data_IF_642805020935
#
_entry.id   IF_642805020935
#
_cell.length_a   1.000
_cell.length_b   1.000
_cell.length_c   1.000
_cell.angle_alpha   90.00
_cell.angle_beta   90.00
_cell.angle_gamma   90.00
#
_symmetry.space_group_name_H-M   'P 1'
#
loop_
_entity.id
_entity.type
_entity.pdbx_description
1 polymer ?
#
# COMPACT_ATOMS: atom_id res chain seq x y z
N UNK A 1 16.48 -36.08 30.24
CA UNK A 1 16.79 -35.07 29.89
C UNK A 1 16.76 -35.38 28.19
N UNK A 2 15.65 -34.77 28.14
CA UNK A 2 15.04 -34.75 26.72
C UNK A 2 15.29 -33.63 25.46
N UNK A 3 16.07 -33.92 24.60
CA UNK A 3 16.26 -33.06 23.62
C UNK A 3 15.53 -31.97 23.39
N UNK A 4 15.57 -30.30 23.34
CA UNK A 4 14.92 -29.72 23.21
C UNK A 4 14.63 -29.99 21.79
N UNK A 5 13.04 -29.82 20.93
CA UNK A 5 12.57 -29.57 19.61
C UNK A 5 12.10 -27.80 19.59
N UNK A 6 13.54 -27.24 19.51
CA UNK A 6 13.47 -26.28 18.95
C UNK A 6 13.04 -25.57 17.68
N UNK A 7 11.54 -25.64 17.22
CA UNK A 7 11.14 -25.63 16.34
C UNK A 7 12.09 -24.80 15.01
N UNK A 8 13.01 -24.96 14.60
CA UNK A 8 13.51 -24.10 13.25
C UNK A 8 12.49 -23.56 12.07
N UNK A 9 11.21 -23.22 12.83
CA UNK A 9 10.62 -21.97 11.67
C UNK A 9 11.16 -20.40 11.19
N UNK A 10 12.51 -20.60 11.17
CA UNK A 10 13.13 -20.55 10.70
C UNK A 10 13.45 -19.62 8.96
N UNK A 11 13.37 -18.78 8.43
CA UNK A 11 13.01 -18.44 6.72
C UNK A 11 12.20 -18.49 5.75
N UNK A 12 10.90 -18.40 6.30
CA UNK A 12 9.68 -18.73 5.38
C UNK A 12 8.77 -17.37 5.28
N UNK A 13 9.64 -16.26 4.47
CA UNK A 13 8.95 -15.45 4.15
C UNK A 13 9.69 -14.31 2.59
N UNK A 14 10.86 -14.48 2.94
CA UNK A 14 11.51 -14.22 1.72
C UNK A 14 12.93 -14.27 0.74
N UNK A 15 12.38 -15.68 0.41
CA UNK A 15 12.74 -16.62 -0.42
C UNK A 15 12.47 -16.55 -2.14
N UNK A 16 13.13 -15.05 -2.42
CA UNK A 16 12.71 -15.08 -3.83
C UNK A 16 13.71 -13.92 -4.14
N UNK A 17 14.46 -14.45 -4.35
CA UNK A 17 16.14 -14.28 -5.26
C UNK A 17 17.10 -14.52 -5.27
N UNK A 18 18.11 -15.73 -5.63
CA UNK A 18 19.13 -16.17 -5.22
C UNK A 18 20.37 -14.96 -5.82
N UNK A 19 20.38 -13.51 -5.50
CA UNK A 19 21.22 -12.04 -5.59
C UNK A 19 22.66 -12.37 -5.74
N UNK A 20 22.75 -12.80 -6.55
CA UNK A 20 24.23 -12.78 -6.83
C UNK A 20 25.04 -11.61 -6.08
N UNK A 21 26.31 -11.39 -5.58
CA UNK A 21 26.51 -10.38 -4.86
C UNK A 21 27.34 -9.05 -6.26
N UNK A 22 27.24 -9.91 -7.41
CA UNK A 22 27.63 -8.62 -8.37
C UNK A 22 26.24 -8.08 -9.01
N UNK A 23 24.85 -8.50 -8.63
CA UNK A 23 23.83 -8.20 -9.10
C UNK A 23 22.64 -7.32 -8.17
N UNK A 24 23.50 -7.05 -7.07
CA UNK A 24 23.06 -6.53 -5.47
C UNK A 24 22.80 -5.14 -5.74
N UNK A 25 24.50 -4.62 -6.29
CA UNK A 25 24.39 -3.01 -6.76
C UNK A 25 23.01 -2.36 -7.65
N UNK A 26 22.64 -3.38 -9.34
CA UNK A 26 22.10 -3.11 -9.72
C UNK A 26 20.28 -2.93 -9.54
N UNK A 27 20.10 -3.80 -8.90
CA UNK A 27 19.03 -4.13 -7.94
C UNK A 27 18.73 -2.96 -6.91
N UNK A 28 19.99 -2.92 -6.59
CA UNK A 28 19.85 -1.07 -5.45
C UNK A 28 19.10 0.36 -5.92
N UNK A 29 20.07 0.39 -7.06
CA UNK A 29 19.74 1.41 -8.20
C UNK A 29 18.50 0.68 -8.39
N UNK A 30 18.08 -0.23 -9.17
CA UNK A 30 16.40 -0.02 -9.93
C UNK A 30 15.76 0.42 -8.43
N UNK A 31 15.80 -0.50 -7.86
CA UNK A 31 14.55 -0.19 -6.44
C UNK A 31 14.36 1.40 -5.90
N UNK A 32 15.99 1.96 -5.77
CA UNK A 32 16.06 3.43 -5.78
C UNK A 32 15.31 4.24 -6.85
N UNK A 33 15.72 3.93 -7.80
CA UNK A 33 15.16 4.77 -9.21
C UNK A 33 13.79 4.72 -9.28
N UNK A 34 13.01 3.40 -8.88
CA UNK A 34 11.81 3.49 -8.90
C UNK A 34 11.04 4.02 -7.58
N UNK A 35 11.56 4.01 -6.45
CA UNK A 35 10.99 4.58 -5.27
C UNK A 35 10.50 6.25 -5.73
N UNK A 36 12.27 6.49 -6.31
CA UNK A 36 12.13 8.07 -6.47
C UNK A 36 10.84 8.64 -7.98
N UNK A 37 11.01 7.37 -8.44
CA UNK A 37 10.21 8.12 -9.30
C UNK A 37 8.29 7.82 -9.04
N UNK A 38 8.50 7.39 -7.79
CA UNK A 38 7.04 6.88 -7.57
C UNK A 38 6.54 8.05 -6.77
N UNK A 39 7.58 8.28 -5.73
CA UNK A 39 7.62 9.51 -4.73
C UNK A 39 7.23 10.73 -5.24
N UNK A 40 8.15 11.19 -6.92
CA UNK A 40 8.22 12.12 -7.26
C UNK A 40 6.94 12.08 -7.94
N UNK A 41 6.32 11.38 -9.13
CA UNK A 41 5.26 11.12 -9.20
C UNK A 41 4.13 11.21 -8.74
N UNK A 42 3.73 10.80 -7.49
CA UNK A 42 2.34 11.22 -6.34
C UNK A 42 2.57 12.70 -6.15
N UNK A 43 3.86 13.06 -5.52
CA UNK A 43 4.07 14.50 -5.08
C UNK A 43 3.81 15.35 -6.39
N UNK A 44 3.91 15.47 -7.85
CA UNK A 44 3.22 16.49 -8.62
C UNK A 44 2.00 16.17 -8.76
N UNK A 45 1.50 14.75 -9.06
CA UNK A 45 -0.11 14.68 -8.98
C UNK A 45 -0.76 15.47 -7.98
N UNK A 46 -0.25 15.71 -6.45
CA UNK A 46 -0.67 16.31 -5.34
C UNK A 46 -0.76 17.57 -5.87
N UNK A 47 0.59 18.42 -6.05
CA UNK A 47 0.93 19.75 -6.55
C UNK A 47 0.02 20.06 -7.62
N UNK A 48 0.03 19.21 -8.54
CA UNK A 48 -1.27 19.68 -9.64
C UNK A 48 -2.27 20.04 -9.45
N UNK A 49 -2.70 18.90 -8.48
CA UNK A 49 -4.36 19.21 -8.30
C UNK A 49 -4.13 20.55 -7.12
N UNK A 50 -3.33 20.82 -7.01
CA UNK A 50 -3.26 21.99 -5.65
C UNK A 50 -2.99 23.69 -6.30
N UNK A 51 -2.41 23.47 -7.67
CA UNK A 51 -2.10 24.28 -8.43
C UNK A 51 -3.30 25.11 -9.11
N UNK A 52 -4.41 23.84 -9.57
CA UNK A 52 -5.54 23.56 -10.56
C UNK A 52 -6.73 24.09 -9.94
N UNK A 53 -7.07 25.30 -9.22
CA UNK A 53 -8.65 25.22 -8.81
C UNK A 53 -9.99 24.93 -9.80
N UNK A 54 -9.75 24.76 -10.69
CA UNK A 54 -10.43 23.89 -12.07
C UNK A 54 -11.05 22.82 -11.48
N UNK A 55 -9.88 21.87 -11.07
CA UNK A 55 -10.14 20.55 -10.72
C UNK A 55 -10.64 20.00 -9.56
N UNK A 56 -11.66 20.95 -9.46
CA UNK A 56 -12.45 20.50 -7.66
C UNK A 56 -13.10 19.52 -8.11
N UNK A 57 -13.20 18.38 -9.27
CA UNK A 57 -14.23 17.15 -8.56
C UNK A 57 -14.15 15.97 -7.74
N UNK A 58 -14.71 15.29 -7.27
CA UNK A 58 -14.41 14.06 -6.98
C UNK A 58 -13.16 13.29 -7.34
N UNK A 59 -13.09 12.38 -8.41
CA UNK A 59 -12.17 12.63 -8.86
C UNK A 59 -10.83 12.60 -8.51
N UNK A 60 -10.47 14.11 -7.93
CA UNK A 60 -8.76 14.76 -7.79
C UNK A 60 -9.31 14.79 -6.62
N UNK A 61 -10.31 14.37 -5.96
CA UNK A 61 -9.83 14.51 -4.20
C UNK A 61 -9.74 13.13 -3.94
N UNK A 62 -10.00 11.88 -4.69
CA UNK A 62 -9.93 10.85 -4.64
C UNK A 62 -8.13 10.47 -4.90
N UNK A 63 -7.98 10.99 -6.20
CA UNK A 63 -6.91 10.94 -6.66
C UNK A 63 -5.69 11.40 -5.86
N UNK A 64 -5.78 12.37 -5.03
CA UNK A 64 -5.34 12.76 -3.51
C UNK A 64 -4.54 11.69 -2.64
N UNK A 65 -5.99 10.96 -2.29
CA UNK A 65 -5.81 10.40 -1.39
C UNK A 65 -4.92 9.71 -1.87
N UNK A 66 -5.47 8.62 -2.72
CA UNK A 66 -4.68 7.66 -4.03
C UNK A 66 -2.86 8.14 -3.78
N UNK A 67 -2.86 9.11 -4.34
CA UNK A 67 -1.56 9.32 -4.06
C UNK A 67 -0.68 9.59 -2.55
N UNK A 68 -1.07 9.82 -1.56
CA UNK A 68 -1.20 10.11 -0.47
C UNK A 68 -0.61 8.25 0.20
N UNK A 69 -1.41 7.15 -0.53
CA UNK A 69 -1.79 5.94 0.14
C UNK A 69 -0.13 5.33 -0.58
N UNK A 70 -0.14 6.10 -1.70
CA UNK A 70 0.78 5.52 -2.98
C UNK A 70 2.63 5.80 -1.84
N UNK A 71 2.59 7.15 -1.73
CA UNK A 71 4.04 7.65 -0.99
C UNK A 71 4.09 7.20 0.35
N UNK A 72 2.57 6.56 1.19
CA UNK A 72 2.88 6.35 2.45
C UNK A 72 3.46 4.76 2.80
N UNK A 73 2.82 4.11 1.32
CA UNK A 73 3.63 2.39 1.11
C UNK A 73 4.73 2.61 1.06
N UNK A 74 4.99 3.34 0.26
CA UNK A 74 6.62 3.53 -0.37
C UNK A 74 7.70 3.81 1.03
N UNK A 75 7.35 4.75 1.55
CA UNK A 75 7.86 4.86 2.53
C UNK A 75 8.29 3.65 3.74
N UNK A 76 6.97 3.23 3.83
CA UNK A 76 7.44 1.81 4.51
C UNK A 76 7.82 0.60 4.33
N UNK A 77 7.42 0.66 2.80
CA UNK A 77 8.53 -1.01 2.01
C UNK A 77 9.80 -0.43 1.20
N UNK A 78 10.36 0.35 1.08
CA UNK A 78 11.24 1.24 0.16
C UNK A 78 12.33 0.49 1.38
N UNK A 79 12.54 1.63 2.41
CA UNK A 79 13.24 1.69 3.36
C UNK A 79 14.12 0.45 4.02
N UNK A 80 12.89 -0.51 4.36
CA UNK A 80 12.91 -1.76 4.54
C UNK A 80 14.14 -2.64 3.72
N UNK A 81 13.11 -2.63 2.41
CA UNK A 81 14.08 -3.94 1.62
C UNK A 81 15.31 -2.98 1.00
N UNK A 82 15.40 -1.73 1.11
CA UNK A 82 16.88 -1.26 0.88
C UNK A 82 18.04 -1.53 2.27
N UNK A 83 17.49 -1.59 3.60
CA UNK A 83 18.24 -1.76 4.58
C UNK A 83 18.59 -3.30 4.58
N UNK A 84 17.45 -4.22 4.46
CA UNK A 84 17.70 -5.80 4.50
C UNK A 84 18.88 -6.43 3.07
N UNK A 85 18.93 -5.40 2.16
CA UNK A 85 19.69 -5.72 0.96
C UNK A 85 21.26 -5.21 1.69
N UNK A 86 21.45 -4.41 2.22
CA UNK A 86 22.86 -4.00 3.24
C UNK A 86 23.42 -5.01 4.15
N UNK A 87 22.45 -4.90 5.08
CA UNK A 87 22.75 -5.69 6.57
C UNK A 87 23.00 -7.40 5.83
N UNK A 88 23.42 -8.24 6.21
CA UNK A 88 23.69 -9.50 5.57
C UNK A 88 22.70 -10.43 6.92
N UNK A 89 22.26 -9.66 8.01
CA UNK A 89 21.57 -9.80 9.43
C UNK A 89 20.20 -10.51 9.25
N UNK A 90 19.87 -11.93 8.85
CA UNK A 90 18.24 -12.23 8.48
C UNK A 90 17.67 -12.12 9.46
N UNK A 91 17.84 -11.68 10.82
CA UNK A 91 16.96 -11.86 11.69
C UNK A 91 15.46 -10.55 12.26
N UNK A 92 14.64 -10.55 10.81
CA UNK A 92 13.92 -9.60 10.84
C UNK A 92 12.82 -10.10 12.42
N UNK A 93 12.90 -8.83 13.10
CA UNK A 93 12.15 -9.60 14.48
C UNK A 93 10.74 -9.84 14.36
N UNK A 94 10.16 -10.61 14.94
CA UNK A 94 8.51 -11.01 14.34
C UNK A 94 7.78 -9.98 14.72
N UNK A 95 7.69 -9.21 15.38
CA UNK A 95 6.64 -8.23 15.35
C UNK A 95 6.82 -6.74 14.05
N UNK A 96 7.69 -6.67 13.68
CA UNK A 96 7.99 -6.16 12.67
C UNK A 96 7.85 -6.53 11.12
N UNK A 97 8.00 -7.91 11.42
CA UNK A 97 7.02 -9.11 10.18
C UNK A 97 5.60 -8.30 10.09
N UNK A 98 4.87 -8.99 11.36
CA UNK A 98 3.50 -8.53 11.30
C UNK A 98 3.28 -6.61 10.79
N UNK A 99 3.93 -6.20 11.26
CA UNK A 99 3.54 -4.62 11.05
C UNK A 99 3.99 -5.07 9.31
N UNK A 100 4.89 -5.45 8.67
CA UNK A 100 4.68 -4.86 7.45
C UNK A 100 3.56 -5.55 6.54
N UNK A 101 2.73 -6.67 7.24
CA UNK A 101 1.88 -7.38 6.25
C UNK A 101 0.59 -6.71 6.72
N UNK A 102 0.09 -6.32 8.05
CA UNK A 102 -0.57 -5.62 8.18
C UNK A 102 -0.50 -4.15 7.38
N UNK A 103 0.60 -3.52 7.28
CA UNK A 103 0.61 -2.12 5.98
C UNK A 103 0.14 -2.76 4.78
N UNK A 104 0.78 -3.46 4.53
CA UNK A 104 0.80 -4.01 2.91
C UNK A 104 -0.76 -4.64 2.90
N UNK A 105 -1.82 -5.03 3.40
CA UNK A 105 -2.80 -5.59 3.32
C UNK A 105 -3.71 -4.09 3.72
N UNK A 106 -3.36 -3.17 4.10
CA UNK A 106 -3.75 -2.21 4.63
C UNK A 106 -4.25 -1.00 2.94
N UNK A 107 -2.89 -1.10 2.72
CA UNK A 107 -2.70 -0.15 1.75
C UNK A 107 -3.47 -0.38 0.05
N UNK A 108 -3.21 -1.99 0.16
CA UNK A 108 -3.63 -2.57 -1.18
C UNK A 108 -5.22 -2.83 -1.26
N UNK A 109 -5.87 -2.52 -0.03
CA UNK A 109 -7.58 -2.76 0.19
C UNK A 109 -7.83 -1.23 0.22
N UNK A 110 -7.03 -0.23 0.57
CA UNK A 110 -7.33 1.39 0.06
C UNK A 110 -6.89 1.62 -1.45
N UNK A 111 -6.00 1.29 -1.95
CA UNK A 111 -5.54 1.87 -3.60
C UNK A 111 -6.96 1.16 -4.08
N UNK A 112 -6.96 -0.28 -4.04
CA UNK A 112 -8.37 -0.86 -4.70
C UNK A 112 -9.85 -0.51 -4.81
N UNK A 113 -9.93 0.22 -3.20
CA UNK A 113 -11.50 0.62 -3.41
C UNK A 113 -11.20 2.32 -3.45
N UNK A 114 -10.18 2.90 -3.64
CA UNK A 114 -10.08 4.09 -4.34
C UNK A 114 -10.07 4.41 -5.98
N UNK A 115 -9.30 3.27 -6.62
CA UNK A 115 -9.54 3.27 -7.91
C UNK A 115 -10.68 2.39 -8.01
N UNK A 116 -12.02 1.75 -7.62
CA UNK A 116 -13.17 1.21 -7.64
C UNK A 116 -14.02 2.70 -7.27
N UNK A 117 -13.89 3.59 -6.69
CA UNK A 117 -14.53 5.03 -6.48
C UNK A 117 -14.67 5.70 -7.38
N UNK A 118 -13.29 5.27 -8.52
CA UNK A 118 -12.82 6.21 -9.11
C UNK A 118 -13.69 6.05 -10.77
N UNK A 119 -13.56 5.08 -10.59
CA UNK A 119 -14.27 4.36 -11.81
C UNK A 119 -16.01 4.36 -11.52
N UNK A 120 -16.29 4.15 -10.10
CA UNK A 120 -18.02 4.44 -9.90
C UNK A 120 -18.02 6.05 -10.32
N UNK A 121 -17.43 7.32 -9.56
CA UNK A 121 -17.59 8.59 -10.12
C UNK A 121 -17.56 8.93 -11.77
N UNK A 122 -16.59 7.98 -12.49
CA UNK A 122 -16.75 8.11 -14.12
C UNK A 122 -18.15 7.58 -14.04
N UNK A 123 -18.46 5.90 -14.15
CA UNK A 123 -19.58 5.70 -14.16
C UNK A 123 -21.05 6.12 -14.04
N UNK A 124 -21.62 6.94 -12.63
CA UNK A 124 -22.39 7.81 -12.51
C UNK A 124 -22.35 9.09 -12.93
N UNK A 125 -21.33 9.96 -13.50
CA UNK A 125 -20.86 11.02 -14.26
C UNK A 125 -21.44 10.51 -15.85
N UNK A 126 -21.72 9.71 -16.58
CA UNK A 126 -22.16 8.72 -17.64
C UNK A 126 -23.49 8.68 -17.70
N UNK A 127 -24.09 8.02 -16.67
CA UNK A 127 -25.20 7.56 -16.43
C UNK A 127 -25.87 8.20 -15.95
N UNK A 128 -26.07 9.14 -15.39
CA UNK A 128 -26.84 9.90 -14.13
C UNK A 128 -26.79 11.38 -14.18
N UNK A 129 -26.37 12.49 -15.50
CA UNK A 129 -24.89 13.63 -15.06
C UNK A 129 -26.57 14.52 -14.29
N UNK A 130 -27.88 14.55 -14.42
CA UNK A 130 -28.70 15.84 -13.68
C UNK A 130 -28.64 15.47 -12.81
N UNK A 131 -28.41 13.98 -11.57
CA UNK A 131 -28.47 13.69 -10.28
C UNK A 131 -26.89 13.18 -9.79
N UNK A 132 -25.56 13.82 -10.69
CA UNK A 132 -24.17 13.37 -10.33
C UNK A 132 -23.73 14.48 -8.84
N UNK A 133 -24.39 15.63 -8.82
CA UNK A 133 -24.12 16.44 -7.99
C UNK A 133 -24.64 16.24 -6.51
N UNK A 134 -25.72 15.35 -6.70
CA UNK A 134 -26.37 14.80 -5.39
C UNK A 134 -26.07 13.32 -4.96
N UNK A 135 -25.50 12.98 -5.88
CA UNK A 135 -24.41 11.42 -5.58
C UNK A 135 -23.17 11.35 -4.87
N UNK A 136 -22.65 12.00 -5.86
CA UNK A 136 -21.64 12.25 -5.94
C UNK A 136 -21.18 13.85 -5.32
N UNK A 137 -21.65 14.36 -3.87
CA UNK A 137 -21.37 15.44 -3.18
C UNK A 137 -19.90 15.36 -2.19
N UNK A 138 -18.95 16.42 -2.34
CA UNK A 138 -18.15 15.87 -1.01
C UNK A 138 -17.86 15.88 0.11
N UNK A 139 -19.13 15.99 1.15
CA UNK A 139 -19.50 14.99 1.91
C UNK A 139 -19.22 13.62 1.80
N UNK A 140 -19.88 13.15 1.00
CA UNK A 140 -20.00 11.66 0.52
C UNK A 140 -18.53 11.03 0.18
N UNK A 141 -17.81 12.00 -0.84
CA UNK A 141 -16.47 11.55 -0.75
C UNK A 141 -15.69 11.04 0.44
N UNK A 142 -15.20 11.98 1.72
CA UNK A 142 -15.53 11.94 2.39
C UNK A 142 -15.67 10.84 3.34
N UNK A 143 -17.09 10.79 3.40
CA UNK A 143 -17.71 9.50 3.77
C UNK A 143 -17.29 8.36 3.57
N UNK A 144 -16.93 7.89 2.50
CA UNK A 144 -16.68 6.94 1.46
C UNK A 144 -14.97 6.97 2.11
N UNK A 145 -14.23 7.94 1.94
CA UNK A 145 -12.42 7.65 1.95
C UNK A 145 -12.78 7.18 3.99
N UNK A 146 -13.43 7.67 4.64
CA UNK A 146 -13.55 7.71 5.96
C UNK A 146 -13.57 5.64 6.17
N UNK A 147 -14.68 5.43 5.43
CA UNK A 147 -15.50 4.04 5.66
C UNK A 147 -14.49 2.96 4.00
N UNK A 148 -13.67 3.29 4.03
CA UNK A 148 -12.61 2.61 3.35
C UNK A 148 -11.28 2.65 4.01
N UNK A 149 -11.44 3.54 4.98
CA UNK A 149 -10.23 3.35 6.11
C UNK A 149 -10.73 2.09 7.19
N UNK A 150 -11.94 2.52 7.69
CA UNK A 150 -12.22 1.59 8.71
C UNK A 150 -12.57 0.33 8.04
N UNK A 151 -12.73 0.07 6.91
CA UNK A 151 -12.79 -1.11 6.09
C UNK A 151 -11.87 -2.14 6.00
N UNK A 152 -10.32 -1.14 5.91
CA UNK A 152 -9.09 -1.76 5.12
C UNK A 152 -8.67 -2.00 6.69
N UNK A 153 -8.93 -1.35 7.17
CA UNK A 153 -8.26 -1.55 9.20
C UNK A 153 -8.68 -2.50 9.57
N UNK A 154 -9.76 -3.04 9.58
CA UNK A 154 -10.50 -3.88 9.81
C UNK A 154 -10.18 -5.51 9.68
N UNK A 155 -10.35 -5.18 7.72
CA UNK A 155 -9.57 -6.24 7.06
C UNK A 155 -8.72 -6.62 7.66
N UNK A 156 -7.11 -5.31 7.63
CA UNK A 156 -5.98 -5.82 8.44
C UNK A 156 -5.74 -6.59 9.18
N UNK A 157 -6.51 -6.31 10.53
CA UNK A 157 -6.43 -6.49 11.69
C UNK A 157 -7.06 -7.74 12.06
N UNK A 158 -8.25 -8.26 11.15
CA UNK A 158 -8.54 -9.58 10.67
C UNK A 158 -7.75 -10.85 10.23
N UNK A 159 -7.23 -10.41 9.25
CA UNK A 159 -5.62 -11.20 8.55
C UNK A 159 -4.56 -11.51 9.47
N UNK A 160 -4.65 -10.61 9.84
CA UNK A 160 -3.35 -10.38 10.98
C UNK A 160 -3.20 -11.31 11.95
N UNK A 161 -4.78 -11.34 12.63
CA UNK A 161 -5.48 -12.40 13.57
C UNK A 161 -5.63 -13.36 13.75
N UNK A 162 -5.74 -14.05 12.40
CA UNK A 162 -6.00 -14.95 11.78
C UNK A 162 -4.97 -15.95 11.29
N UNK A 163 -4.27 -16.71 11.95
CA UNK A 163 -3.19 -17.40 11.67
C UNK A 163 -3.38 -18.39 10.44
N UNK A 164 -4.60 -18.81 10.34
CA UNK A 164 -4.55 -19.79 9.02
C UNK A 164 -4.82 -19.07 7.96
N UNK A 165 -5.49 -18.01 7.89
CA UNK A 165 -5.35 -17.09 6.56
C UNK A 165 -3.96 -16.57 6.23
N UNK A 166 -2.57 -16.16 7.04
CA UNK A 166 -1.36 -15.76 6.80
C UNK A 166 -0.73 -17.25 6.03
N UNK A 167 -1.12 -18.22 6.71
CA UNK A 167 0.01 -19.24 6.35
C UNK A 167 -0.93 -20.34 4.53
N UNK A 168 -2.04 -19.74 4.22
CA UNK A 168 -2.78 -19.91 3.32
C UNK A 168 -2.09 -18.78 1.82
N UNK A 169 -1.51 -17.62 2.76
CA UNK A 169 -1.24 -16.58 1.17
C UNK A 169 0.56 -16.69 1.44
N UNK A 170 1.04 -17.78 1.93
CA UNK A 170 2.69 -18.06 2.19
C UNK A 170 3.06 -18.79 1.83
#
# INVERSE_FOLDING_TARGET
MRRENQSHISNFFFLELPIRPEQQGMLFALILSMYLTMVLGNLLIILLIRLEPHLHTPMYFFLSHLALTDISFSLVTVPKMLMEMQTLDQSIPYARYIQQIYCFILFVDLDSLLITSMTYDRYVTICHPLNYAIIMSQSMCVMLVAGFCIISCACALLYTHSPSLTLLLC
#
